data_IF_621814789156
#
_entry.id   IF_621814789156
#
_cell.length_a   1.000
_cell.length_b   1.000
_cell.length_c   1.000
_cell.angle_alpha   90.00
_cell.angle_beta   90.00
_cell.angle_gamma   90.00
#
_symmetry.space_group_name_H-M   'P 1'
#
loop_
_entity.id
_entity.type
_entity.pdbx_description
1 polymer ?
#
# COMPACT_ATOMS: atom_id res chain seq x y z
N UNK A 1 -39.89 -7.37 -9.18
CA UNK A 1 -38.75 -6.75 -9.21
C UNK A 1 -38.10 -5.92 -7.92
N UNK A 2 -38.79 -5.82 -7.23
CA UNK A 2 -38.35 -5.26 -5.94
C UNK A 2 -37.79 -6.47 -5.10
N UNK A 3 -37.73 -7.54 -5.42
CA UNK A 3 -37.03 -8.90 -4.58
C UNK A 3 -35.88 -8.96 -4.87
N UNK A 4 -35.37 -8.22 -6.27
CA UNK A 4 -34.50 -8.73 -7.04
C UNK A 4 -33.03 -7.71 -6.32
N UNK A 5 -33.78 -6.20 -6.37
CA UNK A 5 -32.78 -4.99 -6.33
C UNK A 5 -32.65 -5.58 -4.84
N UNK A 6 -33.05 -5.67 -3.76
CA UNK A 6 -32.60 -6.32 -2.45
C UNK A 6 -30.99 -7.04 -2.72
N UNK A 7 -31.37 -7.77 -3.36
CA UNK A 7 -30.24 -9.04 -3.92
C UNK A 7 -29.29 -8.59 -3.91
N UNK A 8 -29.45 -7.45 -5.38
CA UNK A 8 -28.05 -6.81 -5.59
C UNK A 8 -27.33 -5.77 -4.92
N UNK A 9 -27.86 -5.29 -4.08
CA UNK A 9 -27.54 -4.09 -3.08
C UNK A 9 -26.78 -4.92 -1.83
N UNK A 10 -27.13 -6.11 -1.92
CA UNK A 10 -26.60 -6.99 -0.72
C UNK A 10 -25.00 -7.84 -1.20
N UNK A 11 -25.38 -8.69 -2.68
CA UNK A 11 -23.91 -8.49 -3.31
C UNK A 11 -22.88 -7.09 -3.35
N UNK A 12 -23.31 -6.19 -3.71
CA UNK A 12 -22.94 -5.01 -3.69
C UNK A 12 -22.22 -4.56 -2.11
N UNK A 13 -22.34 -4.67 -1.45
CA UNK A 13 -21.93 -4.33 -0.07
C UNK A 13 -20.82 -5.55 0.57
N UNK A 14 -21.11 -6.33 0.21
CA UNK A 14 -20.56 -7.77 0.41
C UNK A 14 -18.80 -7.53 0.05
N UNK A 15 -18.61 -6.32 -1.10
CA UNK A 15 -17.65 -6.54 -2.03
C UNK A 15 -16.49 -5.60 -1.42
N UNK A 16 -17.29 -4.54 -0.21
CA UNK A 16 -16.24 -3.62 0.33
C UNK A 16 -15.10 -4.14 1.19
N UNK A 17 -14.38 -4.75 0.41
CA UNK A 17 -12.84 -5.16 0.74
C UNK A 17 -12.54 -4.12 1.57
N UNK A 18 -11.86 -3.32 2.57
CA UNK A 18 -11.24 -2.57 3.04
C UNK A 18 -9.35 -3.03 3.07
N UNK A 19 -8.65 -2.38 2.84
CA UNK A 19 -7.40 -3.47 2.40
C UNK A 19 -7.12 -2.30 4.18
N UNK A 20 -6.79 -2.89 4.81
CA UNK A 20 -6.35 -2.96 6.23
C UNK A 20 -4.89 -2.84 5.87
N UNK A 21 -4.00 -1.63 5.80
CA UNK A 21 -2.64 -1.12 5.42
C UNK A 21 -1.66 -1.15 5.96
N UNK A 22 -1.13 -2.56 5.66
CA UNK A 22 0.02 -3.64 6.67
C UNK A 22 1.09 -3.86 5.65
N UNK A 23 2.30 -2.87 6.10
CA UNK A 23 3.58 -2.63 6.05
C UNK A 23 3.85 -3.89 5.94
N UNK A 24 3.16 -4.96 6.60
CA UNK A 24 4.05 -6.27 6.70
C UNK A 24 4.13 -7.39 5.79
N UNK A 25 3.39 -6.98 4.67
CA UNK A 25 2.66 -7.85 3.54
C UNK A 25 3.65 -7.93 2.24
N UNK A 26 4.62 -6.39 2.32
CA UNK A 26 5.79 -6.02 1.13
C UNK A 26 7.19 -7.37 1.47
N UNK A 27 7.17 -7.63 0.23
CA UNK A 27 8.39 -8.94 0.09
C UNK A 27 8.98 -8.35 -1.53
N UNK A 28 10.28 -8.35 -0.75
CA UNK A 28 11.03 -7.91 -2.02
C UNK A 28 11.04 -9.00 -3.62
N UNK A 29 11.12 -8.28 -4.54
CA UNK A 29 10.63 -8.89 -6.35
C UNK A 29 9.01 -8.37 -6.18
N UNK A 30 7.97 -8.35 -5.56
CA UNK A 30 6.59 -8.24 -5.61
C UNK A 30 6.23 -7.19 -6.57
N UNK A 31 5.44 -6.97 -7.43
CA UNK A 31 5.26 -6.38 -8.57
C UNK A 31 4.54 -4.69 -8.02
N UNK A 32 4.93 -3.59 -9.21
CA UNK A 32 3.86 -2.29 -8.46
C UNK A 32 2.51 -2.69 -8.71
N UNK A 33 2.25 -3.32 -9.11
CA UNK A 33 0.36 -3.39 -8.78
C UNK A 33 -0.28 -4.25 -7.71
N UNK A 34 0.95 -4.88 -7.52
CA UNK A 34 0.67 -6.24 -6.26
C UNK A 34 0.68 -5.24 -4.83
N UNK A 35 1.73 -4.41 -4.95
CA UNK A 35 2.09 -3.55 -3.73
C UNK A 35 0.89 -2.90 -3.69
N UNK A 36 0.60 -2.11 -4.51
CA UNK A 36 -0.83 -0.77 -5.06
C UNK A 36 -1.65 -1.66 -3.98
N UNK A 37 -2.04 -3.04 -4.73
CA UNK A 37 -3.53 -4.04 -4.09
C UNK A 37 -3.05 -4.70 -2.91
N UNK A 38 -2.05 -4.29 -2.29
CA UNK A 38 -2.19 -4.77 -0.62
C UNK A 38 -1.54 -3.23 0.58
N UNK A 39 -1.46 -2.61 -0.13
CA UNK A 39 -0.58 -1.24 0.60
C UNK A 39 -1.89 0.11 0.49
N UNK A 40 -2.52 -0.10 -0.90
CA UNK A 40 -3.50 0.98 -1.71
C UNK A 40 -2.73 2.08 -2.65
N UNK A 41 -3.51 3.00 -2.23
CA UNK A 41 -2.94 4.42 -3.24
C UNK A 41 -1.31 4.69 -2.82
N UNK A 42 -0.85 4.98 -2.94
CA UNK A 42 0.43 5.88 -2.64
C UNK A 42 0.20 7.75 -2.95
N UNK A 43 0.31 7.75 -1.38
CA UNK A 43 0.58 9.13 -1.36
C UNK A 43 1.06 10.02 -2.53
N UNK A 44 2.56 9.79 -3.23
CA UNK A 44 3.09 9.80 -4.04
C UNK A 44 3.84 9.21 -4.66
N UNK A 45 4.35 9.12 -5.77
CA UNK A 45 4.61 8.24 -6.78
C UNK A 45 5.90 9.19 -7.13
N UNK A 46 7.39 8.94 -7.32
CA UNK A 46 8.20 9.82 -8.04
C UNK A 46 9.18 8.75 -8.64
N UNK A 47 9.65 8.65 -9.57
CA UNK A 47 10.36 7.70 -10.67
C UNK A 47 11.34 8.67 -11.45
N UNK A 48 12.11 8.27 -12.20
CA UNK A 48 13.14 8.35 -13.19
C UNK A 48 13.85 7.14 -14.03
N UNK A 49 13.41 6.85 -15.22
CA UNK A 49 13.79 5.70 -16.38
C UNK A 49 13.28 4.38 -15.44
N UNK A 50 14.03 3.30 -14.93
CA UNK A 50 14.01 2.24 -14.59
C UNK A 50 13.94 2.17 -13.07
N UNK A 51 13.92 3.52 -11.77
CA UNK A 51 13.78 3.57 -10.27
C UNK A 51 12.41 3.81 -10.54
N UNK A 52 11.51 3.90 -9.79
CA UNK A 52 10.55 4.46 -9.07
C UNK A 52 10.20 4.09 -7.66
N UNK A 53 9.89 4.89 -6.78
CA UNK A 53 9.41 5.48 -5.34
C UNK A 53 8.29 5.37 -5.09
N UNK A 54 7.63 4.90 -4.29
CA UNK A 54 6.55 5.20 -4.12
C UNK A 54 6.21 5.57 -2.53
N UNK A 55 5.82 6.35 -2.22
CA UNK A 55 5.63 7.09 -0.86
C UNK A 55 4.00 6.91 -0.17
N UNK A 56 4.28 6.83 1.13
CA UNK A 56 2.87 5.90 2.09
C UNK A 56 2.77 6.86 3.21
N UNK A 57 2.16 7.77 3.45
CA UNK A 57 2.00 8.76 4.64
C UNK A 57 0.74 8.02 5.17
N UNK A 58 0.40 7.15 6.06
CA UNK A 58 -0.94 7.10 6.77
C UNK A 58 -1.73 7.98 7.49
N UNK A 59 -2.70 8.07 7.23
CA UNK A 59 -3.93 9.31 7.78
C UNK A 59 -3.82 9.42 9.32
N UNK A 60 -3.36 7.74 9.86
CA UNK A 60 -3.37 8.35 11.47
C UNK A 60 -2.23 8.50 12.09
N UNK A 61 -0.91 8.18 11.26
CA UNK A 61 0.57 8.58 11.73
C UNK A 61 0.43 10.09 10.36
N UNK A 62 0.60 10.80 10.64
CA UNK A 62 1.42 11.88 9.25
C UNK A 62 2.51 12.15 9.24
N UNK A 63 3.58 11.68 10.36
CA UNK A 63 4.55 12.12 10.76
C UNK A 63 5.98 10.38 10.42
N UNK A 64 4.86 9.60 10.31
CA UNK A 64 5.47 8.31 9.51
C UNK A 64 5.63 8.19 8.08
N UNK A 65 6.61 8.53 7.72
CA UNK A 65 6.79 8.18 6.15
C UNK A 65 7.11 6.75 5.69
N UNK A 66 6.70 5.98 4.83
CA UNK A 66 6.98 4.46 4.63
C UNK A 66 7.25 4.94 2.83
N UNK A 67 8.55 4.51 2.40
CA UNK A 67 8.76 4.53 0.58
C UNK A 67 8.80 3.04 0.76
N UNK A 68 8.79 2.64 -0.68
CA UNK A 68 8.49 1.38 -1.55
C UNK A 68 9.56 1.48 -2.71
N UNK A 69 10.51 1.11 -3.19
CA UNK A 69 11.55 1.52 -4.04
C UNK A 69 11.33 0.74 -5.20
N UNK A 70 11.08 0.68 -6.49
CA UNK A 70 10.91 -0.37 -7.41
C UNK A 70 11.79 -0.18 -8.51
N UNK A 71 12.51 -0.95 -8.59
CA UNK A 71 13.74 -1.18 -10.36
C UNK A 71 12.90 -2.04 -11.17
N UNK A 72 12.63 -1.57 -12.14
CA UNK A 72 12.39 -2.58 -13.83
C UNK A 72 10.80 -2.84 -12.98
N UNK A 73 10.13 -2.41 -12.29
CA UNK A 73 8.49 -2.57 -12.26
C UNK A 73 8.24 -3.65 -10.75
N UNK A 74 9.59 -3.97 -10.22
CA UNK A 74 9.51 -4.61 -9.27
C UNK A 74 10.43 -3.98 -7.68
N UNK A 75 9.71 -4.55 -6.60
CA UNK A 75 10.29 -4.25 -5.71
C UNK A 75 11.60 -4.19 -4.95
N UNK A 76 12.58 -3.48 -5.25
CA UNK A 76 13.89 -3.79 -5.05
C UNK A 76 13.92 -3.32 -3.19
N UNK A 77 13.29 -2.47 -2.61
CA UNK A 77 13.90 -2.10 -1.20
C UNK A 77 12.11 -1.70 -0.59
N UNK A 78 11.99 -1.60 0.46
CA UNK A 78 11.20 -0.90 1.30
C UNK A 78 11.29 -0.10 2.65
N UNK A 79 11.01 0.86 3.14
CA UNK A 79 11.13 0.94 4.48
C UNK A 79 10.27 2.12 5.15
N UNK A 80 10.61 2.48 5.92
CA UNK A 80 10.19 3.76 6.80
C UNK A 80 11.33 4.97 6.86
N UNK A 81 11.09 5.78 5.75
CA UNK A 81 11.56 6.88 6.03
C UNK A 81 11.37 8.29 6.55
N UNK A 82 12.52 8.00 7.78
CA UNK A 82 12.12 8.50 9.30
C UNK A 82 13.04 8.10 10.57
N UNK A 83 13.08 6.92 10.60
CA UNK A 83 13.27 6.05 11.81
C UNK A 83 14.93 6.48 11.76
N UNK A 84 15.39 7.43 12.00
CA UNK A 84 16.40 7.87 13.19
C UNK A 84 15.94 7.77 14.57
N UNK A 85 15.61 6.74 15.51
CA UNK A 85 14.98 6.38 16.53
C UNK A 85 13.75 5.29 16.50
N UNK A 86 14.40 3.86 15.74
CA UNK A 86 13.70 2.94 16.05
C UNK A 86 14.79 1.63 16.13
N UNK A 87 14.86 1.24 17.16
CA UNK A 87 15.91 0.10 17.76
C UNK A 87 17.49 0.70 17.95
N UNK A 88 17.90 0.08 19.58
CA UNK A 88 17.61 -1.01 20.23
C UNK A 88 16.71 -1.32 20.83
N UNK A 89 16.30 -2.87 20.89
CA UNK A 89 15.58 -3.90 21.83
C UNK A 89 16.73 -3.90 22.67
N UNK A 90 16.98 -3.71 24.01
CA UNK A 90 17.28 -4.49 25.12
C UNK A 90 16.70 -4.40 26.17
#
# INVERSE_FOLDING_TARGET
MQRWVLWIVLIVFLCGCSPWIGMYKIELGMSKPEVIQQMGKPSNASGSGNEEYLWYTPANRFWERYYVHLVNGKVEAYGQSGSQSAQPAE
#
